data_IF_010329100865
#
_entry.id   IF_010329100865
#
_cell.length_a   1.000
_cell.length_b   1.000
_cell.length_c   1.000
_cell.angle_alpha   90.00
_cell.angle_beta   90.00
_cell.angle_gamma   90.00
#
_symmetry.space_group_name_H-M   'P 1'
#
loop_
_entity.id
_entity.type
_entity.pdbx_description
1 polymer ?
#
# COMPACT_ATOMS: atom_id res chain seq x y z
N UNK A 1 2.70 18.60 23.33
CA UNK A 1 2.95 17.87 23.00
C UNK A 1 2.00 17.90 21.11
N UNK A 2 2.83 17.99 20.34
CA UNK A 2 2.53 18.45 19.22
C UNK A 2 2.00 17.77 18.31
N UNK A 3 0.95 16.81 17.83
CA UNK A 3 1.25 15.85 16.61
C UNK A 3 1.76 16.51 15.36
N UNK A 4 2.89 15.13 14.63
CA UNK A 4 3.44 15.78 13.65
C UNK A 4 2.34 15.02 12.63
N UNK A 5 1.91 16.06 12.06
CA UNK A 5 0.76 15.43 10.46
C UNK A 5 1.59 14.57 10.46
N UNK A 6 1.12 13.36 9.87
CA UNK A 6 1.82 12.37 9.01
C UNK A 6 1.52 12.33 7.24
N UNK A 7 2.21 12.26 6.06
CA UNK A 7 1.75 12.30 5.20
C UNK A 7 1.33 10.45 5.00
N UNK A 8 0.31 9.98 5.01
CA UNK A 8 -0.04 8.66 4.93
C UNK A 8 -0.65 8.20 3.45
N UNK A 9 -0.77 7.59 2.65
CA UNK A 9 -1.40 7.14 1.30
C UNK A 9 -1.24 5.77 0.70
N UNK A 10 -1.59 5.90 -0.28
CA UNK A 10 -1.49 4.55 -1.47
C UNK A 10 0.11 4.36 -1.49
N UNK A 11 1.17 5.22 -1.74
CA UNK A 11 2.68 5.34 -1.86
C UNK A 11 3.10 4.03 -0.53
N UNK A 12 2.23 4.13 0.45
CA UNK A 12 3.08 3.05 1.68
C UNK A 12 2.34 1.57 1.11
N UNK A 13 1.70 1.32 0.35
CA UNK A 13 1.30 -0.13 -0.10
C UNK A 13 2.15 -0.81 -1.16
N UNK A 14 2.73 -1.99 -0.28
CA UNK A 14 3.47 -2.62 -1.39
C UNK A 14 2.79 -4.17 -1.85
N UNK A 15 2.92 -4.44 -2.88
CA UNK A 15 2.24 -5.75 -3.07
C UNK A 15 3.29 -7.18 -3.61
N UNK A 16 3.77 -8.02 -2.76
CA UNK A 16 3.94 -9.15 -3.07
C UNK A 16 3.57 -9.98 -3.86
N UNK A 17 4.22 -10.45 -4.94
CA UNK A 17 3.73 -11.64 -5.92
C UNK A 17 4.21 -13.12 -5.33
N UNK A 18 4.04 -14.32 -5.80
CA UNK A 18 4.02 -15.80 -5.18
C UNK A 18 5.45 -15.95 -5.87
N UNK A 19 6.05 -15.65 -7.03
CA UNK A 19 7.38 -15.43 -7.16
C UNK A 19 8.54 -14.76 -6.10
N UNK A 20 7.80 -13.78 -5.37
CA UNK A 20 8.73 -12.97 -4.56
C UNK A 20 9.27 -11.53 -4.83
N UNK A 21 8.38 -11.41 -6.16
CA UNK A 21 8.78 -9.87 -6.42
C UNK A 21 7.92 -8.93 -5.64
N UNK A 22 8.16 -7.71 -5.18
CA UNK A 22 7.68 -6.73 -4.69
C UNK A 22 7.28 -5.57 -6.26
N UNK A 23 6.12 -5.52 -6.09
CA UNK A 23 5.45 -4.51 -7.05
C UNK A 23 5.23 -3.04 -6.02
N UNK A 24 5.26 -2.01 -7.02
CA UNK A 24 5.05 -0.77 -6.41
C UNK A 24 3.73 -0.65 -6.82
N UNK A 25 2.77 0.63 -6.86
CA UNK A 25 1.24 0.88 -7.31
C UNK A 25 1.68 1.72 -8.60
N UNK A 26 0.64 1.16 -9.32
CA UNK A 26 0.45 1.50 -10.62
C UNK A 26 -0.18 3.44 -10.59
N UNK A 27 0.48 4.04 -10.89
CA UNK A 27 0.54 5.81 -10.79
C UNK A 27 -0.45 6.20 -11.68
N UNK A 28 -0.38 5.35 -13.06
CA UNK A 28 -1.90 5.21 -13.80
C UNK A 28 -3.47 5.30 -13.11
N UNK A 29 -3.27 4.96 -11.98
CA UNK A 29 -4.69 4.71 -11.38
C UNK A 29 -5.01 5.89 -10.29
N UNK A 30 -5.92 5.55 -9.60
CA UNK A 30 -6.52 6.77 -8.51
C UNK A 30 -5.78 6.24 -7.69
N UNK A 31 -4.86 7.21 -6.74
CA UNK A 31 -4.17 7.25 -5.64
C UNK A 31 -4.80 8.34 -4.53
N UNK A 32 -4.68 7.97 -3.51
CA UNK A 32 -4.94 8.58 -2.92
C UNK A 32 -4.03 8.82 -1.17
N UNK A 33 -3.72 10.08 -0.62
CA UNK A 33 -3.05 10.78 0.33
C UNK A 33 -3.15 11.60 1.01
N UNK A 34 -2.53 11.68 1.93
CA UNK A 34 -3.11 13.11 2.55
C UNK A 34 -2.08 13.00 3.97
N UNK A 35 -1.78 14.32 4.73
CA UNK A 35 -1.66 14.25 6.18
C UNK A 35 -2.97 14.09 6.54
N UNK A 36 -2.23 13.55 7.93
CA UNK A 36 -3.20 12.39 8.49
C UNK A 36 -3.36 13.10 10.51
N UNK A 37 -4.35 13.74 10.62
CA UNK A 37 -3.93 13.93 12.37
C UNK A 37 -4.21 12.63 13.06
N UNK A 38 -3.57 12.73 14.38
CA UNK A 38 -3.98 11.35 15.12
C UNK A 38 -5.59 11.19 15.72
N UNK A 39 -5.76 9.83 15.63
CA UNK A 39 -7.44 9.25 15.69
C UNK A 39 -7.86 9.67 14.13
N UNK A 40 -8.02 10.50 13.88
CA UNK A 40 -8.13 10.66 12.37
C UNK A 40 -8.39 8.98 11.11
N UNK A 41 -9.12 8.80 10.73
CA UNK A 41 -8.91 7.72 9.41
C UNK A 41 -9.21 8.21 8.34
N UNK A 42 -8.10 7.70 7.21
CA UNK A 42 -7.79 8.03 5.56
C UNK A 42 -8.37 6.59 4.87
N UNK A 43 -9.15 6.43 4.14
CA UNK A 43 -9.71 5.61 2.88
C UNK A 43 -9.81 5.92 1.94
N UNK A 44 -9.25 4.56 0.82
CA UNK A 44 -9.06 5.10 -0.40
C UNK A 44 -8.71 3.67 -1.29
N UNK A 45 -8.58 3.69 -2.02
CA UNK A 45 -8.29 2.48 -3.12
C UNK A 45 -6.57 2.27 -3.31
N UNK A 46 -6.41 1.16 -3.71
CA UNK A 46 -4.46 1.26 -4.17
C UNK A 46 -4.98 0.11 -5.52
N UNK A 47 -3.92 0.26 -6.28
CA UNK A 47 -4.23 -0.35 -7.25
C UNK A 47 -2.83 -0.83 -8.21
N UNK A 48 -2.45 -2.28 -8.31
CA UNK A 48 -1.24 -3.17 -9.16
C UNK A 48 -1.37 -3.43 -10.19
N UNK A 49 -0.48 -3.12 -11.33
CA UNK A 49 -0.13 -3.91 -12.38
C UNK A 49 0.02 -5.03 -12.14
N UNK A 50 -0.55 -6.06 -12.95
CA UNK A 50 0.48 -7.38 -12.28
C UNK A 50 0.51 -8.33 -14.58
N UNK A 51 1.91 -8.63 -14.67
CA UNK A 51 2.32 -8.83 -15.55
C UNK A 51 1.56 -10.14 -15.69
N UNK A 52 1.26 -10.86 -17.13
CA UNK A 52 0.81 -11.85 -17.38
C UNK A 52 1.16 -13.13 -16.84
N UNK A 53 0.63 -14.47 -15.86
CA UNK A 53 0.87 -15.15 -15.09
C UNK A 53 1.43 -15.05 -13.58
N UNK A 54 1.51 -13.63 -13.36
CA UNK A 54 1.92 -13.01 -12.13
C UNK A 54 0.62 -13.34 -10.87
N UNK A 55 1.09 -13.65 -10.07
CA UNK A 55 0.03 -14.03 -8.91
C UNK A 55 0.11 -13.06 -7.52
N UNK A 56 -0.86 -12.16 -7.28
CA UNK A 56 -0.77 -11.71 -5.87
C UNK A 56 -0.90 -12.65 -4.84
N UNK A 57 0.56 -12.10 -4.01
CA UNK A 57 0.57 -12.88 -2.87
C UNK A 57 -0.28 -12.40 -1.06
N UNK A 58 0.66 -11.42 -1.36
CA UNK A 58 0.24 -10.30 0.17
C UNK A 58 0.04 -8.83 -0.60
N UNK A 59 0.05 -7.96 0.33
CA UNK A 59 -0.51 -6.44 0.55
C UNK A 59 0.53 -6.55 1.77
N UNK A 60 1.37 -5.57 1.65
CA UNK A 60 2.24 -4.84 2.61
C UNK A 60 2.01 -3.51 2.67
N UNK A 61 2.23 -3.34 4.16
CA UNK A 61 1.42 -1.86 4.07
C UNK A 61 3.28 -1.52 5.11
N UNK A 62 3.61 -0.27 4.32
CA UNK A 62 5.53 0.25 4.82
C UNK A 62 5.52 1.36 4.86
N UNK A 63 4.43 2.31 5.78
CA UNK A 63 5.03 4.32 5.55
C UNK A 63 6.38 3.81 5.82
N UNK A 64 7.36 4.47 5.13
CA UNK A 64 8.90 4.95 5.03
C UNK A 64 9.36 3.65 4.96
N UNK A 65 10.56 3.15 5.64
CA UNK A 65 11.42 2.35 5.78
C UNK A 65 10.63 1.08 7.09
N UNK A 66 9.59 1.51 7.31
CA UNK A 66 9.51 0.29 8.14
C UNK A 66 8.03 -0.60 8.01
N UNK A 67 8.48 -1.84 7.72
CA UNK A 67 6.60 -2.76 7.44
C UNK A 67 6.10 -2.86 8.84
N UNK A 68 4.99 -2.22 9.00
CA UNK A 68 3.90 -2.14 10.17
C UNK A 68 3.23 -3.49 9.82
N UNK A 69 2.35 -3.95 8.90
CA UNK A 69 1.52 -4.88 8.11
C UNK A 69 1.80 -5.34 7.36
N UNK A 70 0.94 -6.74 7.09
CA UNK A 70 1.22 -7.61 5.43
C UNK A 70 -0.40 -8.18 6.01
N UNK A 71 -1.05 -8.57 5.10
CA UNK A 71 -2.61 -9.11 4.67
C UNK A 71 -2.02 -10.11 3.26
N UNK A 72 -2.54 -11.62 3.89
CA UNK A 72 -2.62 -12.20 2.08
C UNK A 72 -3.99 -12.05 1.39
N UNK A 73 -3.03 -11.97 0.30
CA UNK A 73 -3.70 -11.85 -0.65
C UNK A 73 -4.32 -13.14 -1.25
N UNK A 74 -6.06 -12.90 -1.86
CA UNK A 74 -6.31 -14.45 -2.37
C UNK A 74 -7.10 -13.85 -4.16
N UNK A 75 -6.26 -14.49 -4.77
CA UNK A 75 -6.97 -14.48 -6.10
C UNK A 75 -7.88 -15.39 -6.43
N UNK A 76 -9.18 -14.64 -6.40
CA UNK A 76 -10.13 -16.17 -6.55
C UNK A 76 -9.93 -16.68 -8.21
#
# INVERSE_FOLDING_TARGET
MGSVAAGLGSIDFLLETEEGGLLELDHTMAMFGNEIAVGETITGQVSFALEEGQVAKKLIYKPGEEKLAEWDVKSE
#
